data_IF_929622718661
#
_entry.id   IF_929622718661
#
_cell.length_a   1.000
_cell.length_b   1.000
_cell.length_c   1.000
_cell.angle_alpha   90.00
_cell.angle_beta   90.00
_cell.angle_gamma   90.00
#
_symmetry.space_group_name_H-M   'P 1'
#
loop_
_entity.id
_entity.type
_entity.pdbx_description
1 polymer ?
#
# COMPACT_ATOMS: atom_id res chain seq x y z
N UNK A 1 8.02 19.64 -1.51
CA UNK A 1 7.97 18.87 -2.11
C UNK A 1 6.87 17.40 -2.30
N UNK A 2 6.92 16.69 -3.60
CA UNK A 2 5.71 15.43 -2.78
C UNK A 2 6.52 14.70 -1.78
N UNK A 3 7.77 14.47 -1.98
CA UNK A 3 8.31 13.84 -0.91
C UNK A 3 8.41 14.14 0.14
N UNK A 4 8.62 15.38 0.09
CA UNK A 4 9.12 16.32 1.58
C UNK A 4 7.72 16.20 2.56
N UNK A 5 6.24 16.20 1.63
CA UNK A 5 5.37 15.86 2.44
C UNK A 5 4.90 14.42 2.91
N UNK A 6 5.31 13.77 2.23
CA UNK A 6 5.18 12.34 2.14
C UNK A 6 6.16 12.23 4.15
N UNK A 7 7.43 13.14 3.56
CA UNK A 7 7.95 12.52 5.03
C UNK A 7 7.52 13.62 6.18
N UNK A 8 7.20 14.48 6.19
CA UNK A 8 6.13 15.19 6.97
C UNK A 8 4.70 14.84 7.69
N UNK A 9 4.30 14.19 6.67
CA UNK A 9 3.16 12.90 7.59
C UNK A 9 3.37 12.36 8.56
N UNK A 10 4.70 11.59 8.25
CA UNK A 10 4.79 10.54 8.81
C UNK A 10 6.06 10.54 10.20
N UNK A 11 6.59 11.62 10.19
CA UNK A 11 7.75 12.18 10.68
C UNK A 11 7.28 12.94 12.10
N UNK A 12 6.99 11.67 13.40
CA UNK A 12 6.41 12.11 14.34
C UNK A 12 7.70 12.83 15.02
N UNK A 13 8.99 13.06 15.46
CA UNK A 13 9.85 13.64 16.10
C UNK A 13 10.39 15.03 15.50
N UNK A 14 10.14 15.54 13.86
CA UNK A 14 10.29 16.57 12.83
C UNK A 14 11.76 16.19 12.91
N UNK A 15 12.57 15.32 12.46
CA UNK A 15 13.47 15.51 12.60
C UNK A 15 14.40 15.72 10.97
N UNK A 16 13.13 15.30 10.10
CA UNK A 16 13.24 15.80 9.10
C UNK A 16 13.74 13.96 8.46
N UNK A 17 13.84 12.91 8.84
CA UNK A 17 13.99 11.61 8.25
C UNK A 17 12.62 10.68 8.42
N UNK A 18 12.58 9.18 8.44
CA UNK A 18 11.74 8.43 8.53
C UNK A 18 12.79 7.02 9.27
N UNK A 19 12.96 7.21 10.71
CA UNK A 19 13.57 6.08 11.34
C UNK A 19 12.19 5.04 11.57
N UNK A 20 13.20 3.56 12.11
CA UNK A 20 12.47 2.44 12.25
C UNK A 20 11.19 2.44 12.49
N UNK A 21 10.95 3.34 14.01
CA UNK A 21 9.60 3.59 14.73
C UNK A 21 8.67 4.60 14.17
N UNK A 22 9.12 5.29 13.22
CA UNK A 22 7.85 6.02 12.63
C UNK A 22 7.46 4.99 11.44
N UNK A 23 8.22 4.05 10.56
CA UNK A 23 7.88 3.38 9.82
C UNK A 23 6.93 2.42 10.21
N UNK A 24 7.49 1.90 11.54
CA UNK A 24 6.38 0.44 11.89
C UNK A 24 5.46 1.51 12.27
N UNK A 25 5.09 2.60 12.76
CA UNK A 25 3.91 3.04 13.43
C UNK A 25 2.94 3.74 12.44
N UNK A 26 3.14 4.44 11.12
CA UNK A 26 2.93 4.95 9.89
C UNK A 26 1.94 3.02 9.17
N UNK A 27 2.83 2.20 9.37
CA UNK A 27 2.50 0.94 8.62
C UNK A 27 1.30 -0.09 9.40
N UNK A 28 1.60 0.57 10.96
CA UNK A 28 0.56 -0.50 11.70
C UNK A 28 -0.92 0.58 11.92
N UNK A 29 -0.30 1.90 11.67
CA UNK A 29 -1.93 2.88 11.69
C UNK A 29 -2.49 2.56 10.38
N UNK A 30 -2.01 2.83 9.22
CA UNK A 30 -2.68 2.84 8.20
C UNK A 30 -3.00 1.47 7.68
N UNK A 31 -2.33 0.22 7.93
CA UNK A 31 -3.20 -0.72 7.59
C UNK A 31 -4.20 -1.26 8.47
N UNK A 32 -4.58 -0.65 9.39
CA UNK A 32 -5.64 -0.72 10.33
C UNK A 32 -6.94 -0.23 9.80
N UNK A 33 -6.11 1.29 9.26
CA UNK A 33 -7.20 2.32 9.16
C UNK A 33 -8.59 2.41 7.59
N UNK A 34 -9.80 1.76 8.80
CA UNK A 34 -10.47 1.42 8.43
C UNK A 34 -11.73 3.15 7.67
N UNK A 35 -11.28 3.86 8.19
CA UNK A 35 -12.24 5.31 8.64
C UNK A 35 -11.42 6.30 6.61
N UNK A 36 -10.16 5.84 6.50
CA UNK A 36 -8.76 6.56 5.65
C UNK A 36 -8.57 8.16 5.82
N UNK A 37 -8.50 8.02 7.72
CA UNK A 37 -7.50 9.09 8.33
C UNK A 37 -6.07 9.29 8.20
N UNK A 38 -5.47 8.24 8.25
CA UNK A 38 -4.09 7.70 8.11
C UNK A 38 -3.34 7.89 6.68
N UNK A 39 -2.37 9.20 6.83
CA UNK A 39 -1.60 8.98 5.72
C UNK A 39 -1.24 7.75 5.04
N UNK A 40 -1.90 8.12 3.51
CA UNK A 40 -1.59 6.65 2.75
C UNK A 40 -0.40 7.15 1.85
N UNK A 41 0.56 8.19 1.06
CA UNK A 41 1.13 7.94 0.13
C UNK A 41 2.61 7.08 0.14
N UNK A 42 3.14 7.70 1.60
CA UNK A 42 3.92 6.37 1.77
C UNK A 42 3.69 4.84 2.07
N UNK A 43 2.72 4.52 2.59
CA UNK A 43 2.30 3.55 2.97
C UNK A 43 2.06 2.42 1.43
N UNK A 44 1.26 3.31 0.44
CA UNK A 44 1.17 2.69 -1.30
C UNK A 44 2.79 2.29 -1.46
N UNK A 45 3.67 2.98 -1.29
CA UNK A 45 4.88 2.87 -1.61
C UNK A 45 5.63 1.17 -0.95
N UNK A 46 5.50 1.59 0.30
CA UNK A 46 6.00 0.37 0.96
C UNK A 46 5.32 -0.71 0.72
N UNK A 47 3.92 -0.55 0.39
CA UNK A 47 2.76 -2.00 0.12
C UNK A 47 3.10 -2.32 -1.06
N UNK A 48 3.78 -1.49 -2.53
CA UNK A 48 3.92 -1.84 -3.43
C UNK A 48 5.40 -2.60 -3.59
N UNK A 49 6.20 -2.31 -2.56
CA UNK A 49 7.75 -2.17 -2.41
C UNK A 49 8.03 -3.66 -1.98
N UNK A 50 7.00 -4.30 -0.79
CA UNK A 50 7.05 -5.60 -0.14
C UNK A 50 5.88 -6.75 -1.17
N UNK A 51 5.79 -5.96 -2.36
CA UNK A 51 4.91 -6.90 -3.08
C UNK A 51 5.75 -7.22 -4.55
N UNK A 52 6.64 -6.61 -4.74
CA UNK A 52 7.97 -6.92 -5.73
C UNK A 52 8.17 -7.41 -5.18
N UNK A 53 8.30 -8.94 -5.58
CA UNK A 53 9.16 -10.26 -4.92
C UNK A 53 9.52 -10.24 -6.46
N UNK A 54 9.37 -9.67 -7.79
CA UNK A 54 10.14 -10.32 -9.01
C UNK A 54 11.96 -9.85 -8.30
N UNK A 55 12.47 -11.04 -8.58
CA UNK A 55 14.00 -11.04 -8.41
C UNK A 55 14.93 -9.74 -8.72
N UNK A 56 14.47 -8.94 -9.58
CA UNK A 56 15.22 -7.97 -10.14
C UNK A 56 14.81 -6.59 -9.42
N UNK A 57 14.19 -6.62 -8.64
CA UNK A 57 13.41 -5.13 -8.22
C UNK A 57 13.03 -4.18 -9.61
N UNK A 58 12.67 -4.69 -10.15
CA UNK A 58 12.40 -4.06 -11.90
C UNK A 58 11.34 -2.85 -11.45
N UNK A 59 10.80 -2.40 -9.92
CA UNK A 59 9.83 -1.13 -10.27
C UNK A 59 8.58 -1.73 -10.48
N UNK A 60 8.01 -2.56 -11.13
CA UNK A 60 7.17 -3.40 -11.74
C UNK A 60 6.20 -4.35 -11.31
N UNK A 61 5.35 -4.50 -10.69
CA UNK A 61 4.23 -6.11 -10.06
C UNK A 61 3.70 -6.36 -11.28
N UNK A 62 3.81 -7.44 -11.32
CA UNK A 62 3.08 -8.46 -12.36
C UNK A 62 1.60 -8.19 -12.09
N UNK A 63 0.23 -8.94 -12.44
CA UNK A 63 -1.18 -9.39 -12.36
C UNK A 63 -0.88 -9.80 -10.81
N UNK A 64 -0.26 -11.04 -10.86
CA UNK A 64 -0.02 -12.19 -9.62
C UNK A 64 0.07 -11.14 -8.27
N UNK A 65 0.92 -10.28 -8.29
CA UNK A 65 1.48 -9.33 -7.32
C UNK A 65 0.54 -8.69 -6.89
N UNK A 66 -0.18 -7.99 -7.92
CA UNK A 66 -1.39 -6.95 -7.65
C UNK A 66 -2.51 -7.35 -7.09
N UNK A 67 -2.76 -9.19 -7.41
CA UNK A 67 -3.92 -9.62 -6.72
C UNK A 67 -3.76 -9.47 -5.02
N UNK A 68 -2.40 -10.15 -4.83
CA UNK A 68 -2.10 -10.20 -3.74
C UNK A 68 -1.81 -9.30 -3.16
N UNK A 69 -1.65 -8.08 -3.58
CA UNK A 69 -1.85 -6.89 -3.07
C UNK A 69 -3.56 -6.27 -2.18
N UNK A 70 -4.46 -6.96 -3.13
CA UNK A 70 -5.59 -6.28 -3.36
C UNK A 70 -6.04 -7.07 -2.45
N UNK A 71 -6.09 -8.53 -2.73
CA UNK A 71 -6.23 -9.69 -1.17
C UNK A 71 -6.25 -9.64 -0.37
N UNK A 72 -4.88 -8.84 0.15
CA UNK A 72 -4.41 -8.88 1.85
C UNK A 72 -5.06 -7.26 1.90
N UNK A 73 -5.66 -6.12 0.99
CA UNK A 73 -5.94 -5.11 1.63
C UNK A 73 -7.31 -4.76 1.64
N UNK A 74 -8.13 -6.01 1.11
CA UNK A 74 -10.05 -5.74 0.77
C UNK A 74 -10.50 -7.16 1.03
N UNK A 75 -9.32 -8.31 0.99
CA UNK A 75 -10.09 -9.44 1.38
C UNK A 75 -11.03 -10.49 0.15
N UNK A 76 -10.67 -11.63 0.50
CA UNK A 76 -11.68 -12.66 -0.61
C UNK A 76 -12.86 -11.89 -1.18
N UNK A 77 -13.80 -11.40 -0.07
CA UNK A 77 -15.03 -10.66 -0.86
C UNK A 77 -15.11 -9.34 -1.94
N UNK A 78 -14.01 -8.99 -1.19
CA UNK A 78 -14.01 -7.53 -2.55
C UNK A 78 -13.32 -8.15 -3.80
N UNK A 79 -12.74 -9.08 -3.53
CA UNK A 79 -11.50 -9.75 -5.07
C UNK A 79 -13.21 -10.67 -6.12
N UNK A 80 -14.24 -11.44 -4.86
CA UNK A 80 -15.03 -11.77 -5.73
C UNK A 80 -15.84 -10.85 -6.80
N UNK A 81 -16.02 -10.08 -5.77
CA UNK A 81 -16.97 -9.00 -6.55
C UNK A 81 -16.61 -8.47 -7.85
N UNK A 82 -14.94 -7.73 -7.24
CA UNK A 82 -14.39 -7.47 -8.80
C UNK A 82 -14.33 -8.55 -9.79
N UNK A 83 -13.77 -9.72 -9.30
CA UNK A 83 -14.42 -10.43 -10.26
C UNK A 83 -15.30 -10.65 -11.39
N UNK A 84 -16.30 -10.99 -10.33
CA UNK A 84 -18.21 -10.66 -11.00
C UNK A 84 -18.05 -10.06 -11.99
N UNK A 85 -17.66 -8.37 -11.89
CA UNK A 85 -17.75 -7.43 -12.33
C UNK A 85 -16.75 -7.51 -13.73
N UNK A 86 -15.70 -7.66 -13.81
CA UNK A 86 -14.48 -7.71 -14.69
C UNK A 86 -15.31 -8.75 -15.87
N UNK A 87 -15.24 -10.15 -15.46
CA UNK A 87 -16.23 -11.09 -15.70
C UNK A 87 -17.58 -10.55 -16.85
N UNK A 88 -18.45 -9.75 -16.14
CA UNK A 88 -19.82 -9.61 -16.40
C UNK A 88 -19.29 -8.25 -17.70
N UNK A 89 -18.16 -7.33 -17.58
CA UNK A 89 -18.03 -6.34 -18.56
C UNK A 89 -17.33 -7.42 -19.90
N UNK A 90 -16.78 -8.27 -19.67
CA UNK A 90 -16.44 -9.41 -21.03
C UNK A 90 -17.27 -10.18 -21.78
N UNK A 91 -18.60 -9.89 -21.24
CA UNK A 91 -19.82 -10.60 -22.02
C UNK A 91 -20.86 -9.54 -22.32
#
# INVERSE_FOLDING_TARGET
>A
SEVEDMIWETDEDGDGMIDWENFVLLYGRARCDKKSKEPRRLFNLIDFMMCDKASDAGGTIDEDECLEILYRRYGKRAMEKLQDKVLASAY
#
